data_IF_310302143835
#
_entry.id   IF_310302143835
#
_cell.length_a   1.000
_cell.length_b   1.000
_cell.length_c   1.000
_cell.angle_alpha   90.00
_cell.angle_beta   90.00
_cell.angle_gamma   90.00
#
_symmetry.space_group_name_H-M   'P 1'
#
loop_
_entity.id
_entity.type
_entity.pdbx_description
1 polymer ?
#
# COMPACT_ATOMS: atom_id res chain seq x y z
N UNK A 1 0.10 5.85 27.81
CA UNK A 1 0.49 4.69 26.72
C UNK A 1 -0.24 5.54 25.64
N UNK A 2 0.53 5.28 24.71
CA UNK A 2 0.21 6.05 22.87
C UNK A 2 -1.16 4.86 22.36
N UNK A 3 -1.81 5.33 21.90
CA UNK A 3 -2.89 4.72 21.24
C UNK A 3 -2.61 5.18 19.67
N UNK A 4 -2.21 3.64 19.29
CA UNK A 4 -1.86 3.57 18.11
C UNK A 4 -3.21 4.27 17.34
N UNK A 5 -3.38 5.25 16.59
CA UNK A 5 -4.29 6.10 15.79
C UNK A 5 -4.12 5.82 14.29
N UNK A 6 -4.63 5.91 13.36
CA UNK A 6 -5.14 5.57 12.01
C UNK A 6 -4.25 6.87 11.63
N UNK A 7 -4.42 7.16 12.15
CA UNK A 7 -3.38 8.80 11.33
C UNK A 7 -1.77 8.87 11.27
N UNK A 8 -1.38 7.96 12.41
CA UNK A 8 -0.19 7.40 12.72
C UNK A 8 0.35 6.44 11.35
N UNK A 9 -0.70 5.77 11.69
CA UNK A 9 -0.38 4.38 10.06
C UNK A 9 -0.62 5.59 9.09
N UNK A 10 -0.98 6.12 8.63
CA UNK A 10 -1.27 6.82 7.20
C UNK A 10 -0.11 7.09 6.50
N UNK A 11 0.95 7.81 6.68
CA UNK A 11 1.84 7.72 5.88
C UNK A 11 2.57 6.01 5.76
N UNK A 12 2.71 5.03 6.71
CA UNK A 12 3.58 4.24 6.41
C UNK A 12 2.61 3.46 5.25
N UNK A 13 1.38 3.22 6.11
CA UNK A 13 0.49 2.63 4.98
C UNK A 13 0.54 2.70 3.45
N UNK A 14 0.52 4.27 3.04
CA UNK A 14 0.69 4.84 1.93
C UNK A 14 1.91 4.51 1.63
N UNK A 15 3.33 4.59 1.48
CA UNK A 15 4.04 4.15 1.22
C UNK A 15 4.27 2.89 0.85
N UNK A 16 3.85 1.86 1.87
CA UNK A 16 4.09 -0.05 1.53
C UNK A 16 2.77 0.26 0.36
N UNK A 17 1.82 1.30 0.05
CA UNK A 17 0.51 0.85 -1.23
C UNK A 17 1.76 1.13 -2.47
N UNK A 18 2.23 2.41 -2.33
CA UNK A 18 3.21 2.89 -3.59
C UNK A 18 4.04 1.62 -3.63
N UNK A 19 4.99 0.90 -2.72
CA UNK A 19 5.71 0.12 -3.20
C UNK A 19 5.03 -1.28 -3.93
N UNK A 20 3.91 -1.36 -2.92
CA UNK A 20 3.17 -3.22 -4.14
C UNK A 20 2.96 -2.67 -5.02
N UNK A 21 2.55 -1.20 -5.63
CA UNK A 21 2.44 -0.71 -7.15
C UNK A 21 3.59 -0.86 -7.63
N UNK A 22 4.63 -0.45 -6.90
CA UNK A 22 5.84 -0.56 -7.75
C UNK A 22 6.49 -1.85 -8.06
N UNK A 23 6.10 -2.87 -7.21
CA UNK A 23 6.51 -4.37 -7.30
C UNK A 23 5.51 -5.00 -8.86
N UNK A 24 4.42 -4.43 -8.61
CA UNK A 24 3.46 -4.83 -9.90
C UNK A 24 4.07 -4.54 -11.09
N UNK A 25 4.58 -3.12 -11.15
CA UNK A 25 4.92 -2.72 -12.34
C UNK A 25 6.31 -3.17 -12.55
N UNK A 26 6.79 -3.81 -11.90
CA UNK A 26 8.14 -4.61 -12.38
C UNK A 26 7.90 -5.75 -12.83
N UNK A 27 6.73 -6.23 -12.03
CA UNK A 27 6.43 -7.98 -12.56
C UNK A 27 5.75 -7.99 -14.14
N UNK A 28 5.20 -6.45 -14.03
CA UNK A 28 4.74 -6.54 -15.15
C UNK A 28 5.86 -6.62 -16.59
N UNK A 29 6.88 -5.41 -16.35
CA UNK A 29 8.02 -5.48 -17.11
C UNK A 29 8.75 -6.68 -17.23
N UNK A 30 8.70 -7.47 -16.54
CA UNK A 30 9.17 -8.90 -16.81
C UNK A 30 8.65 -9.87 -17.54
N UNK A 31 7.57 -9.70 -17.10
CA UNK A 31 6.08 -10.20 -18.21
C UNK A 31 6.42 -9.62 -19.81
N UNK A 32 6.25 -8.43 -19.84
CA UNK A 32 6.44 -7.56 -21.17
C UNK A 32 8.03 -8.10 -21.98
N UNK A 33 8.83 -8.35 -21.10
CA UNK A 33 9.82 -8.74 -21.81
C UNK A 33 10.17 -10.08 -22.16
N UNK A 34 9.61 -11.08 -21.07
CA UNK A 34 9.36 -12.73 -21.74
C UNK A 34 8.82 -12.52 -23.37
N UNK A 35 7.73 -12.02 -23.42
CA UNK A 35 7.04 -12.07 -25.16
C UNK A 35 8.33 -11.47 -25.52
N UNK A 36 8.53 -10.03 -25.28
CA UNK A 36 9.47 -9.35 -26.43
C UNK A 36 10.45 -10.27 -26.97
N UNK A 37 11.68 -11.07 -25.69
CA UNK A 37 12.82 -11.55 -25.86
C UNK A 37 12.45 -13.13 -25.85
N UNK A 38 11.07 -13.73 -26.39
CA UNK A 38 10.93 -14.69 -26.46
C UNK A 38 11.23 -15.80 -25.45
N UNK A 39 11.34 -15.60 -24.34
CA UNK A 39 11.84 -16.50 -23.57
C UNK A 39 10.52 -17.31 -22.64
N UNK A 40 10.31 -18.75 -23.02
CA UNK A 40 9.61 -19.67 -22.76
C UNK A 40 9.26 -20.17 -21.17
N UNK A 41 8.33 -19.92 -20.84
CA UNK A 41 8.34 -20.58 -19.28
C UNK A 41 8.70 -21.87 -19.47
N UNK A 42 9.10 -22.85 -18.29
CA UNK A 42 9.73 -21.79 -16.94
C UNK A 42 10.82 -20.99 -17.48
N UNK A 43 11.70 -21.05 -18.44
CA UNK A 43 13.23 -20.61 -18.43
C UNK A 43 12.80 -19.23 -17.99
N UNK A 44 14.13 -18.82 -16.71
CA UNK A 44 14.62 -17.58 -16.16
C UNK A 44 15.76 -17.01 -17.01
N UNK A 45 16.50 -17.78 -17.77
CA UNK A 45 17.60 -16.95 -18.80
C UNK A 45 17.30 -17.03 -19.80
N UNK A 46 18.08 -16.50 -21.24
CA UNK A 46 18.22 -16.62 -22.61
C UNK A 46 18.55 -14.82 -23.05
N UNK A 47 18.40 -14.25 -23.55
CA UNK A 47 18.80 -13.30 -23.56
C UNK A 47 19.38 -12.21 -22.47
N UNK A 48 20.58 -11.75 -22.26
CA UNK A 48 21.30 -10.77 -21.34
C UNK A 48 19.89 -9.87 -21.45
N UNK A 49 18.96 -8.81 -21.73
CA UNK A 49 18.54 -7.99 -21.42
C UNK A 49 17.35 -8.45 -20.72
N UNK A 50 16.92 -9.51 -21.00
CA UNK A 50 15.40 -10.30 -20.25
C UNK A 50 16.20 -10.73 -18.74
N UNK A 51 17.31 -11.54 -19.09
CA UNK A 51 17.99 -11.79 -18.03
C UNK A 51 18.43 -10.66 -17.06
N UNK A 52 18.62 -9.53 -17.29
CA UNK A 52 19.18 -8.41 -16.36
C UNK A 52 17.44 -7.77 -15.93
N UNK A 53 16.51 -7.52 -16.35
CA UNK A 53 15.19 -7.13 -16.01
C UNK A 53 14.76 -8.23 -14.98
N UNK A 54 14.88 -9.36 -15.42
CA UNK A 54 14.35 -10.69 -14.59
C UNK A 54 14.97 -10.51 -13.46
N UNK A 55 15.98 -10.23 -12.95
CA UNK A 55 17.02 -10.39 -12.08
C UNK A 55 17.13 -8.80 -11.14
N UNK A 56 16.90 -7.94 -12.15
CA UNK A 56 16.37 -6.79 -11.51
C UNK A 56 14.97 -6.86 -10.23
N UNK A 57 13.82 -7.21 -10.95
CA UNK A 57 12.92 -7.44 -10.49
C UNK A 57 12.82 -8.61 -8.94
N UNK A 58 13.74 -9.32 -9.77
CA UNK A 58 13.98 -10.71 -8.04
C UNK A 58 14.64 -10.22 -7.31
N UNK A 59 15.44 -9.29 -7.18
CA UNK A 59 16.49 -9.03 -6.58
C UNK A 59 15.41 -7.38 -5.48
N UNK A 60 14.60 -7.17 -6.10
CA UNK A 60 13.70 -5.76 -5.33
C UNK A 60 12.36 -6.37 -4.39
N UNK A 61 12.37 -8.00 -4.80
CA UNK A 61 11.45 -8.83 -4.28
C UNK A 61 11.79 -8.99 -2.80
N UNK A 62 13.27 -9.60 -3.15
CA UNK A 62 14.14 -10.60 -2.22
C UNK A 62 14.05 -9.31 -1.01
N UNK A 63 14.89 -7.54 -1.55
CA UNK A 63 14.47 -7.01 -0.10
C UNK A 63 13.32 -6.46 0.18
N UNK A 64 12.13 -6.28 -0.24
CA UNK A 64 11.12 -5.85 -0.24
C UNK A 64 10.48 -5.92 1.03
N UNK A 65 10.01 -7.60 1.66
CA UNK A 65 9.92 -8.04 2.88
C UNK A 65 11.12 -7.15 3.89
N UNK A 66 12.22 -7.33 3.72
CA UNK A 66 13.13 -6.39 5.05
C UNK A 66 12.99 -4.65 4.98
N UNK A 67 12.49 -4.38 3.83
CA UNK A 67 12.18 -3.05 3.87
C UNK A 67 11.02 -2.47 4.63
N UNK A 68 9.86 -3.33 4.29
CA UNK A 68 8.92 -3.41 4.95
C UNK A 68 8.60 -3.60 6.23
N UNK A 69 9.28 -4.83 7.22
CA UNK A 69 9.84 -5.18 8.58
C UNK A 69 10.70 -3.38 9.03
N UNK A 70 11.56 -2.70 8.34
CA UNK A 70 12.35 -1.85 9.10
C UNK A 70 11.38 -0.52 8.79
N UNK A 71 10.40 -0.35 8.03
CA UNK A 71 9.50 0.54 7.76
C UNK A 71 8.17 0.76 8.87
N UNK A 72 7.69 -0.44 8.98
CA UNK A 72 6.50 -0.48 9.89
C UNK A 72 7.56 -0.79 11.17
N UNK A 73 8.41 -1.01 12.33
CA UNK A 73 9.46 -1.20 13.33
C UNK A 73 9.44 0.61 13.01
N UNK A 74 10.20 1.47 12.55
CA UNK A 74 10.65 2.97 12.50
C UNK A 74 9.69 3.48 13.04
N UNK A 75 8.38 3.26 12.07
CA UNK A 75 7.31 4.29 12.17
C UNK A 75 6.48 4.19 13.27
N UNK A 76 6.14 2.47 14.08
CA UNK A 76 5.57 2.64 15.22
C UNK A 76 6.05 2.82 16.09
N UNK A 77 7.68 2.37 16.40
CA UNK A 77 8.00 2.93 17.56
C UNK A 77 9.04 4.33 17.95
N UNK A 78 9.19 5.02 16.43
CA UNK A 78 10.09 5.91 16.73
C UNK A 78 8.61 7.29 16.12
N UNK A 79 8.66 7.24 14.96
CA UNK A 79 7.76 8.35 14.49
C UNK A 79 7.00 8.12 12.99
N UNK A 80 5.89 8.63 12.49
CA UNK A 80 5.58 7.86 11.84
C UNK A 80 5.95 8.60 10.63
N UNK A 81 6.22 10.01 10.39
CA UNK A 81 6.22 10.61 9.22
C UNK A 81 7.90 10.09 8.61
N UNK A 82 9.07 10.75 9.51
CA UNK A 82 10.68 10.53 9.30
C UNK A 82 10.23 9.08 8.47
N UNK A 83 9.97 7.96 8.87
CA UNK A 83 10.42 7.06 8.09
C UNK A 83 9.72 6.30 7.09
N UNK A 84 8.68 7.13 6.77
CA UNK A 84 8.03 7.38 5.81
C UNK A 84 8.45 8.03 4.65
N UNK A 85 8.84 9.07 4.98
CA UNK A 85 9.88 10.38 3.81
C UNK A 85 10.93 9.18 3.78
N UNK A 86 11.52 8.67 4.17
CA UNK A 86 12.97 7.87 3.87
C UNK A 86 12.81 6.80 3.48
N UNK A 87 11.22 6.30 3.93
CA UNK A 87 10.54 4.69 2.53
C UNK A 87 10.48 5.46 1.49
N UNK A 88 9.99 6.65 0.99
CA UNK A 88 9.74 6.71 -0.54
C UNK A 88 11.28 7.04 -0.84
N UNK A 89 12.09 8.01 -0.55
CA UNK A 89 13.49 7.69 -0.91
C UNK A 89 13.86 6.48 -1.57
N UNK A 90 13.81 5.39 -0.66
CA UNK A 90 13.66 4.24 -1.14
C UNK A 90 13.20 3.46 -1.72
N UNK A 91 12.02 3.49 -2.06
CA UNK A 91 11.74 3.51 -3.51
C UNK A 91 11.69 4.09 -4.46
N UNK A 92 11.92 5.05 -4.78
CA UNK A 92 12.79 6.06 -6.08
C UNK A 92 14.10 5.54 -6.13
N UNK A 93 15.21 4.86 -5.25
CA UNK A 93 15.95 4.20 -5.39
C UNK A 93 16.07 2.96 -6.06
N UNK A 94 14.94 2.22 -5.67
CA UNK A 94 14.27 1.27 -6.29
C UNK A 94 14.34 1.01 -7.47
N UNK A 95 13.32 2.23 -7.70
CA UNK A 95 13.24 2.54 -9.56
C UNK A 95 14.44 2.78 -10.21
N UNK A 96 15.19 3.26 -9.91
CA UNK A 96 16.70 3.98 -10.13
C UNK A 96 17.63 2.68 -10.58
N UNK A 97 17.29 1.38 -9.42
CA UNK A 97 18.25 0.68 -9.64
C UNK A 97 17.43 -0.54 -10.98
N UNK A 98 16.02 -0.77 -10.75
CA UNK A 98 16.00 -1.51 -11.55
C UNK A 98 15.67 -1.00 -13.59
N UNK A 99 15.18 0.10 -13.08
CA UNK A 99 16.08 0.90 -14.84
C UNK A 99 16.92 0.90 -15.32
N UNK A 100 18.05 1.37 -14.24
CA UNK A 100 19.66 1.36 -14.75
C UNK A 100 20.04 -0.27 -15.17
N UNK A 101 19.42 -1.09 -14.20
CA UNK A 101 20.05 -2.36 -14.16
C UNK A 101 19.27 -2.80 -15.75
N UNK A 102 18.36 -2.98 -15.89
CA UNK A 102 17.40 -2.98 -17.33
C UNK A 102 18.26 -2.33 -18.52
N UNK A 103 18.91 -1.51 -18.67
CA UNK A 103 19.74 -0.98 -19.22
C UNK A 103 21.17 -1.35 -19.64
N UNK A 104 21.59 -1.83 -18.13
CA UNK A 104 23.04 -2.19 -18.59
C UNK A 104 23.54 -2.79 -17.14
N UNK A 105 24.37 -3.88 -16.92
CA UNK A 105 24.75 -4.31 -15.18
C UNK A 105 25.61 -3.34 -14.53
N UNK A 106 25.94 -2.51 -14.79
CA UNK A 106 26.89 -1.80 -14.10
C UNK A 106 25.77 -0.38 -13.92
N UNK A 107 25.29 -0.05 -14.71
CA UNK A 107 24.13 0.91 -13.92
C UNK A 107 23.43 0.20 -12.82
N UNK A 108 22.87 -0.57 -12.73
CA UNK A 108 22.23 -0.73 -11.18
C UNK A 108 23.46 -0.35 -10.15
N UNK A 109 24.24 -0.19 -9.67
CA UNK A 109 24.83 0.28 -8.89
C UNK A 109 24.84 1.82 -7.86
N UNK A 110 24.43 2.46 -8.42
CA UNK A 110 24.15 3.95 -7.86
C UNK A 110 22.56 3.85 -7.23
N UNK A 111 21.68 2.90 -8.04
CA UNK A 111 20.18 2.92 -7.49
C UNK A 111 20.72 1.82 -6.28
N UNK A 112 21.15 0.62 -6.52
CA UNK A 112 21.59 -0.38 -5.19
C UNK A 112 22.36 0.56 -3.60
N UNK A 113 23.23 1.07 -4.43
CA UNK A 113 23.86 1.92 -3.34
C UNK A 113 23.30 2.66 -2.59
N UNK A 114 22.25 3.36 -3.11
CA UNK A 114 21.19 4.63 -2.08
C UNK A 114 20.51 4.05 -1.79
N UNK A 115 19.84 2.51 -2.11
CA UNK A 115 19.00 1.56 -1.30
C UNK A 115 19.11 1.08 -0.14
N UNK A 116 20.65 0.53 -0.24
CA UNK A 116 21.51 0.34 0.67
C UNK A 116 21.60 1.36 2.51
N UNK A 117 21.89 2.13 1.85
CA UNK A 117 22.53 3.59 2.63
C UNK A 117 21.06 3.61 3.38
N UNK A 118 19.79 3.47 2.52
CA UNK A 118 18.35 3.83 2.84
C UNK A 118 17.95 2.90 4.06
N UNK A 119 18.32 1.52 3.81
CA UNK A 119 18.50 0.59 4.78
C UNK A 119 18.90 0.45 6.05
N UNK A 120 19.79 1.12 6.08
CA UNK A 120 21.12 1.21 7.23
C UNK A 120 19.94 2.33 8.08
N UNK A 121 19.79 3.48 7.10
CA UNK A 121 19.07 4.34 8.22
C UNK A 121 17.95 3.98 9.13
N UNK A 122 16.56 3.20 8.14
CA UNK A 122 15.44 2.78 8.50
C UNK A 122 15.85 1.67 9.54
N UNK A 123 17.15 0.88 9.77
CA UNK A 123 17.55 0.23 10.70
C UNK A 123 17.88 0.91 12.12
N UNK A 124 18.74 1.46 11.59
CA UNK A 124 19.16 2.54 12.44
C UNK A 124 17.71 3.13 13.61
N UNK A 125 16.57 3.39 12.73
CA UNK A 125 15.65 4.43 13.65
C UNK A 125 14.91 3.23 14.09
N UNK A 126 14.62 1.82 13.30
CA UNK A 126 14.14 1.17 14.26
C UNK A 126 14.78 0.60 15.47
N UNK A 127 16.08 0.29 15.80
CA UNK A 127 16.84 0.29 16.64
C UNK A 127 16.36 1.08 17.83
N UNK A 128 16.41 2.52 17.57
CA UNK A 128 16.38 3.76 18.43
C UNK A 128 15.29 3.64 18.79
N UNK A 129 13.81 3.22 17.57
CA UNK A 129 12.87 3.74 18.57
C UNK A 129 12.45 2.32 19.69
N UNK A 130 13.08 1.35 18.96
CA UNK A 130 12.63 -0.45 20.28
C UNK A 130 13.18 0.46 21.55
N UNK A 131 14.67 0.35 21.54
CA UNK A 131 15.48 0.99 22.64
C UNK A 131 15.05 1.98 23.70
N UNK A 132 14.35 3.36 23.25
CA UNK A 132 13.86 4.32 23.61
C UNK A 132 12.32 3.52 24.30
N UNK A 133 11.75 2.82 23.40
CA UNK A 133 10.81 2.18 24.17
C UNK A 133 10.63 1.34 24.99
N UNK A 134 11.85 0.30 24.94
CA UNK A 134 12.29 -0.68 26.15
C UNK A 134 13.08 0.02 27.22
N UNK A 135 13.47 1.34 27.21
CA UNK A 135 13.71 2.03 28.11
C UNK A 135 12.81 2.64 29.24
N UNK A 136 12.00 3.33 28.76
CA UNK A 136 10.95 4.18 28.94
C UNK A 136 9.45 2.66 29.86
N UNK A 137 9.83 1.59 28.95
CA UNK A 137 9.05 0.57 29.79
C UNK A 137 9.82 -0.20 31.25
N UNK A 138 11.33 -0.37 31.22
CA UNK A 138 11.41 -1.10 32.33
C UNK A 138 12.08 0.05 33.30
N UNK A 139 12.34 1.47 32.92
CA UNK A 139 12.55 2.17 34.05
C UNK A 139 11.70 2.84 34.30
N UNK A 140 10.72 3.29 33.78
CA UNK A 140 9.60 4.35 34.11
C UNK A 140 10.36 5.82 33.48
N UNK A 141 11.45 5.77 33.58
CA UNK A 141 11.81 7.08 32.86
C UNK A 141 11.38 7.40 31.67
N UNK A 142 11.26 8.73 30.82
CA UNK A 142 10.59 8.57 29.77
C UNK A 142 12.13 9.46 29.47
N UNK A 143 12.66 9.17 28.02
CA UNK A 143 13.98 9.63 27.16
C UNK A 143 12.92 10.85 26.31
N UNK A 144 13.21 12.22 26.71
CA UNK A 144 12.67 13.09 26.05
C UNK A 144 12.92 13.06 24.48
N UNK A 145 12.25 12.35 23.38
CA UNK A 145 13.30 12.44 21.93
C UNK A 145 12.29 13.79 21.19
N UNK A 146 11.31 14.48 22.08
CA UNK A 146 10.76 15.18 21.60
C UNK A 146 11.58 16.25 20.82
N UNK A 147 12.78 16.76 22.03
CA UNK A 147 13.75 17.62 21.07
C UNK A 147 14.50 17.20 19.62
N UNK A 148 14.63 16.60 19.42
CA UNK A 148 15.10 15.88 18.00
C UNK A 148 14.12 15.94 17.26
N UNK A 149 12.62 15.56 17.03
CA UNK A 149 11.45 16.12 16.27
C UNK A 149 11.39 17.35 15.81
N UNK A 150 11.32 18.27 17.32
CA UNK A 150 11.65 19.82 16.80
C UNK A 150 12.52 19.86 15.84
N UNK A 151 13.85 19.53 16.05
CA UNK A 151 14.98 20.30 15.36
C UNK A 151 14.79 19.61 13.81
N UNK A 152 14.46 18.00 13.88
CA UNK A 152 14.23 17.67 12.47
C UNK A 152 13.23 18.36 11.48
N UNK A 153 12.41 18.70 11.80
CA UNK A 153 10.98 19.32 11.16
C UNK A 153 11.76 20.40 11.42
N UNK A 154 12.38 20.83 11.96
CA UNK A 154 12.65 22.21 11.40
C UNK A 154 14.01 22.52 10.15
N UNK A 155 14.67 21.66 10.40
CA UNK A 155 15.47 21.16 8.95
C UNK A 155 15.05 21.09 7.60
N UNK A 156 13.97 20.13 7.97
CA UNK A 156 13.13 19.33 6.79
C UNK A 156 11.80 20.64 6.16
N UNK A 157 11.52 22.21 7.18
CA UNK A 157 10.31 23.18 6.79
C UNK A 157 11.00 23.65 5.59
N UNK A 158 12.20 23.57 4.85
CA UNK A 158 12.47 23.99 3.79
C UNK A 158 11.46 23.04 2.46
N UNK A 159 11.78 21.72 3.22
CA UNK A 159 11.33 20.81 2.11
C UNK A 159 9.80 20.46 2.18
N UNK A 160 9.22 20.52 3.26
CA UNK A 160 8.28 20.59 3.43
C UNK A 160 7.47 21.45 2.83
N UNK A 161 7.77 22.58 3.04
CA UNK A 161 7.14 23.88 2.21
C UNK A 161 7.02 24.32 0.73
N UNK A 162 8.13 23.53 0.22
CA UNK A 162 8.46 23.05 -1.05
C UNK A 162 7.14 21.65 -1.57
N UNK A 163 7.41 21.22 -0.87
CA UNK A 163 6.06 20.15 -1.73
C UNK A 163 5.41 20.16 -1.09
N UNK A 164 4.05 21.45 -0.20
CA UNK A 164 3.14 22.27 0.18
C UNK A 164 2.87 22.52 -1.06
N UNK A 165 3.42 23.53 -1.29
CA UNK A 165 3.40 24.70 -2.70
C UNK A 165 3.15 23.73 -4.16
N UNK A 166 3.75 22.62 -3.97
CA UNK A 166 3.94 21.53 -5.28
C UNK A 166 2.29 21.14 -4.98
N UNK A 167 2.25 20.37 -3.92
CA UNK A 167 0.97 20.07 -3.37
C UNK A 167 -0.59 20.87 -3.57
N UNK A 168 -0.42 22.17 -3.62
CA UNK A 168 -1.49 22.72 -3.97
C UNK A 168 -1.50 23.59 -4.96
N UNK A 169 -0.30 23.28 -6.15
CA UNK A 169 -0.57 23.26 -6.94
C UNK A 169 -1.10 22.38 -8.00
N UNK A 170 -0.87 21.05 -7.93
CA UNK A 170 -1.19 19.93 -8.49
C UNK A 170 -2.58 19.20 -7.99
N UNK A 171 -2.76 19.45 -6.89
CA UNK A 171 -4.21 19.25 -6.27
C UNK A 171 -5.06 20.26 -7.14
N UNK A 172 -4.61 21.70 -7.42
CA UNK A 172 -5.78 22.76 -8.18
C UNK A 172 -5.94 22.13 -9.72
N UNK A 173 -4.70 21.60 -10.07
CA UNK A 173 -4.89 21.12 -11.51
C UNK A 173 -5.54 19.98 -11.70
N UNK A 174 -5.80 18.87 -10.55
CA UNK A 174 -5.98 17.64 -10.44
C UNK A 174 -7.58 17.59 -10.01
N UNK A 175 -8.14 18.55 -9.47
CA UNK A 175 -9.68 18.97 -8.98
C UNK A 175 -10.53 19.02 -10.21
N UNK A 176 -10.01 19.19 -11.20
CA UNK A 176 -11.39 18.39 -12.47
C UNK A 176 -11.88 17.29 -12.65
N UNK A 177 -10.39 16.48 -12.52
CA UNK A 177 -10.47 15.30 -12.77
C UNK A 177 -10.81 14.70 -11.72
N UNK A 178 -10.31 14.88 -10.63
CA UNK A 178 -10.64 14.33 -8.89
C UNK A 178 -12.49 14.36 -9.20
N UNK A 179 -12.63 15.45 -9.44
CA UNK A 179 -14.44 15.78 -9.50
C UNK A 179 -15.22 15.23 -10.37
N UNK A 180 -14.61 14.87 -11.73
CA UNK A 180 -14.99 13.89 -12.46
C UNK A 180 -14.77 12.29 -12.69
N UNK A 181 -14.08 12.00 -11.68
CA UNK A 181 -13.53 10.36 -11.46
C UNK A 181 -14.97 10.26 -10.28
N UNK A 182 -15.06 11.29 -9.46
CA UNK A 182 -15.92 11.18 -7.79
C UNK A 182 -16.90 10.85 -8.47
N UNK A 183 -17.52 11.45 -9.21
CA UNK A 183 -18.94 11.34 -10.08
C UNK A 183 -18.92 10.59 -10.90
N UNK A 184 -18.10 9.84 -11.66
CA UNK A 184 -18.35 8.48 -11.96
C UNK A 184 -18.26 7.25 -10.96
N UNK A 185 -17.70 7.54 -10.08
CA UNK A 185 -17.14 6.39 -8.97
C UNK A 185 -18.63 5.92 -7.99
N UNK A 186 -19.50 7.42 -7.73
CA UNK A 186 -20.55 7.79 -7.31
C UNK A 186 -21.74 7.20 -8.02
N UNK A 187 -21.20 7.08 -9.23
CA UNK A 187 -22.54 6.76 -10.55
C UNK A 187 -22.39 5.04 -10.32
N UNK A 188 -21.26 4.48 -10.90
CA UNK A 188 -20.80 3.40 -10.24
C UNK A 188 -21.23 2.45 -8.85
N UNK A 189 -21.17 3.71 -7.96
CA UNK A 189 -21.91 2.69 -6.37
C UNK A 189 -23.30 3.33 -6.49
N UNK A 190 -23.96 4.18 -7.24
CA UNK A 190 -25.82 3.90 -6.99
C UNK A 190 -26.06 3.16 -8.19
N UNK A 191 -25.76 2.39 -9.07
CA UNK A 191 -25.89 1.34 -9.76
C UNK A 191 -25.59 -0.10 -9.23
N UNK A 192 -24.20 -0.08 -8.89
CA UNK A 192 -24.04 -1.31 -7.64
C UNK A 192 -24.96 -1.40 -6.25
N UNK A 193 -26.05 -0.81 -5.71
CA UNK A 193 -26.97 -0.21 -5.02
C UNK A 193 -27.97 -0.53 -5.47
N UNK A 194 -28.42 0.19 -6.44
CA UNK A 194 -29.77 -0.62 -7.46
C UNK A 194 -29.75 -1.93 -7.61
N UNK A 195 -28.79 -2.18 -8.54
CA UNK A 195 -28.56 -3.36 -8.66
C UNK A 195 -28.87 -4.61 -7.38
N UNK A 196 -27.98 -3.85 -6.44
CA UNK A 196 -28.59 -4.90 -4.73
C UNK A 196 -29.86 -4.88 -4.70
N UNK A 197 -30.40 -3.98 -4.69
CA UNK A 197 -31.65 -3.60 -4.35
C UNK A 197 -32.85 -4.44 -5.41
N UNK A 198 -32.45 -4.50 -6.61
CA UNK A 198 -33.11 -5.02 -7.62
C UNK A 198 -32.91 -6.73 -7.59
N UNK A 199 -31.62 -7.12 -7.14
CA UNK A 199 -31.44 -8.11 -7.58
C UNK A 199 -32.38 -9.07 -5.73
N UNK A 200 -32.03 -8.33 -4.66
CA UNK A 200 -32.86 -8.91 -3.53
C UNK A 200 -34.71 -8.79 -3.69
N UNK A 201 -34.90 -8.03 -4.43
CA UNK A 201 -36.28 -7.78 -4.51
C UNK A 201 -36.44 -8.78 -5.62
N UNK A 202 -36.02 -9.10 -6.92
CA UNK A 202 -36.23 -9.76 -7.41
C UNK A 202 -36.03 -11.46 -7.13
N UNK A 203 -35.14 -11.72 -6.20
CA UNK A 203 -34.73 -13.20 -5.40
C UNK A 203 -36.00 -13.26 -4.54
N UNK A 204 -36.77 -12.33 -3.89
CA UNK A 204 -38.00 -12.35 -2.82
C UNK A 204 -38.76 -12.43 -4.09
N UNK A 205 -39.38 -11.53 -4.68
CA UNK A 205 -40.24 -12.21 -5.81
C UNK A 205 -40.33 -13.40 -6.37
N UNK A 206 -39.02 -14.18 -6.70
CA UNK A 206 -38.77 -15.51 -7.20
C UNK A 206 -39.15 -16.90 -6.49
N UNK A 207 -38.38 -16.33 -4.93
CA UNK A 207 -38.23 -17.24 -3.99
C UNK A 207 -39.45 -17.12 -2.60
N UNK A 208 -40.21 -15.96 -2.45
CA UNK A 208 -40.82 -15.97 -1.18
C UNK A 208 -42.52 -16.00 -1.88
N UNK A 209 -42.76 -16.09 -2.84
CA UNK A 209 -44.11 -16.32 -3.70
C UNK A 209 -44.77 -17.51 -3.71
N UNK A 210 -43.23 -18.44 -4.12
CA UNK A 210 -42.88 -20.08 -3.97
C UNK A 210 -43.53 -20.64 -2.41
N UNK A 211 -42.38 -19.89 -1.65
CA UNK A 211 -42.74 -21.01 -0.25
C UNK A 211 -43.30 -20.16 0.56
N UNK A 212 -44.08 -19.29 0.96
CA UNK A 212 -44.97 -18.31 1.88
C UNK A 212 -46.33 -18.23 1.33
N UNK A 213 -46.82 -19.07 0.22
CA UNK A 213 -48.56 -18.82 0.08
C UNK A 213 -48.94 -20.41 0.72
N UNK A 214 -49.29 -19.78 1.92
CA UNK A 214 -49.88 -20.88 2.91
C UNK A 214 -50.42 -22.17 3.33
N UNK A 215 -50.06 -22.46 4.84
CA UNK A 215 -50.86 -23.65 5.34
C UNK A 215 -51.76 -22.92 6.11
N UNK A 216 -52.41 -21.47 5.95
CA UNK A 216 -52.62 -21.01 6.66
C UNK A 216 -55.00 -22.04 6.72
N UNK A 217 -54.90 -22.34 5.24
CA UNK A 217 -56.19 -22.68 5.04
C UNK A 217 -56.51 -23.88 5.14
N UNK A 218 -54.84 -24.87 5.43
CA UNK A 218 -54.88 -26.39 5.39
C UNK A 218 -55.18 -26.81 7.02
N UNK A 219 -54.99 -25.85 8.16
CA UNK A 219 -55.08 -26.05 9.09
C UNK A 219 -56.48 -25.52 9.45
N UNK A 220 -57.43 -25.19 8.94
CA UNK A 220 -58.50 -24.80 9.14
C UNK A 220 -59.43 -25.81 8.78
N UNK A 221 -59.24 -26.07 7.80
CA UNK A 221 -60.40 -27.76 7.12
C UNK A 221 -59.81 -28.62 8.33
N UNK A 222 -59.11 -28.76 8.78
CA UNK A 222 -58.97 -30.28 9.61
C UNK A 222 -59.72 -30.00 10.98
N UNK A 223 -59.43 -28.71 11.58
CA UNK A 223 -60.45 -28.39 12.89
C UNK A 223 -61.45 -28.72 12.75
N UNK A 224 -62.71 -28.56 11.88
CA UNK A 224 -63.44 -28.30 11.06
C UNK A 224 -64.56 -29.72 10.92
N UNK A 225 -63.43 -30.93 10.76
CA UNK A 225 -63.75 -32.57 10.89
C UNK A 225 -63.35 -33.06 12.33
N UNK A 226 -63.00 -32.80 13.24
CA UNK A 226 -63.16 -33.35 14.47
C UNK A 226 -64.30 -32.53 15.92
N UNK A 227 -65.33 -31.87 15.50
CA UNK A 227 -66.37 -31.49 16.07
C UNK A 227 -67.87 -31.64 15.33
#
# INVERSE_FOLDING_TARGET
MTVLTTENLFYPALVSLIGALQLARFTRRVGEARGKYKIPVPKTDGDPNFTRIFRAQQNTLEYYPIFMTLLWISSIFLHHAIPSMVGLIYLYARYKYFYGYAEAGEKRLPGFRLAMNIFLILLILSILGLVVTGYTKYTGRTIDVTFYEERAMEYAKPAVDKIKSSYKHINKTMQPYFKTARNQISDVLQHAKTFTTDFISSFKSQYFSSYFQEPAKAKMKQTKQEL
#
